data_IF_047032240498
#
_entry.id   IF_047032240498
#
_cell.length_a   1.000
_cell.length_b   1.000
_cell.length_c   1.000
_cell.angle_alpha   90.00
_cell.angle_beta   90.00
_cell.angle_gamma   90.00
#
_symmetry.space_group_name_H-M   'P 1'
#
loop_
_entity.id
_entity.type
_entity.pdbx_description
1 polymer ?
#
# COMPACT_ATOMS: atom_id res chain seq x y z
N UNK A 1 58.18 50.97 44.02
CA UNK A 1 57.70 51.34 42.61
C UNK A 1 57.55 49.89 42.36
N UNK A 2 56.83 49.44 41.24
CA UNK A 2 56.37 48.55 40.51
C UNK A 2 55.15 48.01 41.45
N UNK A 3 53.66 47.67 40.91
CA UNK A 3 53.25 47.85 40.01
C UNK A 3 52.03 47.25 39.79
N UNK A 4 50.59 47.74 40.11
CA UNK A 4 49.35 47.43 39.62
C UNK A 4 49.29 47.06 38.16
N UNK A 5 48.92 45.65 37.58
CA UNK A 5 48.93 45.17 36.40
C UNK A 5 47.64 44.08 36.64
N UNK A 6 46.83 44.68 35.72
CA UNK A 6 45.48 44.96 35.39
C UNK A 6 45.09 43.42 34.55
N UNK A 7 43.80 43.60 35.35
CA UNK A 7 43.00 41.99 35.16
C UNK A 7 42.75 42.16 33.66
N UNK A 8 42.36 41.35 32.86
CA UNK A 8 41.87 40.90 31.69
C UNK A 8 41.23 40.00 31.32
N UNK A 9 40.17 39.61 31.75
CA UNK A 9 38.93 38.49 31.74
C UNK A 9 38.78 38.14 30.23
N UNK A 10 39.35 37.00 29.85
CA UNK A 10 38.88 36.75 28.08
C UNK A 10 38.21 35.15 28.47
N UNK A 11 37.31 34.98 28.76
CA UNK A 11 36.18 33.73 28.65
C UNK A 11 36.32 34.29 27.18
N UNK A 12 36.88 32.64 26.37
CA UNK A 12 36.77 32.25 25.04
C UNK A 12 35.18 32.06 24.54
N UNK A 13 34.50 32.88 24.49
CA UNK A 13 32.83 32.55 24.32
C UNK A 13 32.25 31.25 23.77
N UNK A 14 31.32 31.18 23.86
CA UNK A 14 30.32 29.87 23.48
C UNK A 14 30.55 30.79 21.66
N UNK A 15 30.72 29.90 20.85
CA UNK A 15 30.24 29.75 19.03
C UNK A 15 30.03 28.87 18.70
N UNK A 16 28.68 28.67 17.51
CA UNK A 16 28.80 27.61 16.96
C UNK A 16 28.21 26.65 17.48
N UNK A 17 26.49 26.48 17.76
CA UNK A 17 25.41 25.32 17.82
C UNK A 17 24.19 25.87 16.71
N UNK A 18 24.20 26.89 16.22
CA UNK A 18 23.37 26.95 15.89
C UNK A 18 23.03 26.56 14.26
N UNK A 19 24.15 26.73 13.77
CA UNK A 19 24.70 26.85 12.16
C UNK A 19 23.82 24.88 11.52
N UNK A 20 24.39 24.04 12.71
CA UNK A 20 24.03 22.18 12.39
C UNK A 20 22.86 22.02 12.49
N UNK A 21 22.09 23.13 13.86
CA UNK A 21 20.54 22.25 13.85
C UNK A 21 19.85 22.53 12.39
N UNK A 22 19.44 23.79 11.55
CA UNK A 22 19.13 24.52 10.84
C UNK A 22 19.32 23.31 9.22
N UNK A 23 20.84 23.03 9.45
CA UNK A 23 21.02 22.08 8.17
C UNK A 23 20.28 20.12 8.44
N UNK A 24 19.97 20.24 9.50
CA UNK A 24 19.79 18.72 9.92
C UNK A 24 18.03 19.14 9.74
N UNK A 25 17.39 19.94 10.18
CA UNK A 25 15.80 19.95 10.25
C UNK A 25 15.56 19.88 8.26
N UNK A 26 16.71 21.33 7.77
CA UNK A 26 16.42 20.86 6.40
C UNK A 26 16.31 19.47 5.35
N UNK A 27 17.69 19.00 5.96
CA UNK A 27 17.72 17.58 4.93
C UNK A 27 16.55 16.65 6.24
N UNK A 28 15.74 16.48 7.01
CA UNK A 28 14.77 15.49 7.63
C UNK A 28 13.63 15.79 6.80
N UNK A 29 13.20 17.51 6.39
CA UNK A 29 12.42 17.66 6.00
C UNK A 29 12.07 17.27 4.01
N UNK A 30 13.90 17.03 3.63
CA UNK A 30 13.80 16.87 2.07
C UNK A 30 13.30 15.38 1.95
N UNK A 31 13.71 14.39 3.22
CA UNK A 31 13.45 13.10 3.20
C UNK A 31 11.98 12.68 3.34
N UNK A 32 11.49 13.56 4.20
CA UNK A 32 10.12 13.38 4.61
C UNK A 32 9.40 13.88 3.14
N UNK A 33 9.89 14.87 2.08
CA UNK A 33 9.02 15.26 0.87
C UNK A 33 9.55 14.16 -0.07
N UNK A 34 10.73 13.62 0.20
CA UNK A 34 10.97 12.05 -0.98
C UNK A 34 9.95 11.33 -0.73
N UNK A 35 9.48 10.58 0.91
CA UNK A 35 8.83 9.75 1.06
C UNK A 35 7.54 10.25 0.73
N UNK A 36 7.00 11.13 0.73
CA UNK A 36 5.34 12.03 0.41
C UNK A 36 5.36 11.80 -1.16
N UNK A 37 6.19 12.01 -2.25
CA UNK A 37 6.32 12.08 -3.85
C UNK A 37 6.43 10.02 -3.65
N UNK A 38 7.22 9.15 -2.82
CA UNK A 38 7.09 8.01 -3.09
C UNK A 38 5.59 7.23 -2.84
N UNK A 39 4.54 7.99 -2.09
CA UNK A 39 3.07 7.63 -2.11
C UNK A 39 2.30 8.03 -2.95
N UNK A 40 2.77 9.53 -3.26
CA UNK A 40 2.14 9.53 -4.76
C UNK A 40 2.31 8.96 -5.71
N UNK A 41 3.28 8.15 -6.27
CA UNK A 41 3.41 7.05 -7.01
C UNK A 41 2.90 5.65 -7.16
N UNK A 42 2.66 5.28 -5.53
CA UNK A 42 2.18 4.35 -5.32
C UNK A 42 0.16 3.89 -5.79
N UNK A 43 0.02 5.49 -5.15
CA UNK A 43 -1.42 5.86 -5.03
C UNK A 43 -1.88 5.95 -6.59
N UNK A 44 -1.02 6.72 -7.79
CA UNK A 44 -0.91 6.20 -9.28
C UNK A 44 -1.09 5.08 -9.75
N UNK A 45 -0.28 4.33 -9.38
CA UNK A 45 0.16 2.39 -9.19
C UNK A 45 -1.22 1.60 -8.75
N UNK A 46 -1.84 2.04 -7.89
CA UNK A 46 -2.97 1.30 -7.09
C UNK A 46 -4.14 2.28 -8.49
N UNK A 47 -4.19 2.98 -8.72
CA UNK A 47 -5.17 3.21 -9.65
C UNK A 47 -5.04 2.91 -11.24
N UNK A 48 -3.56 2.56 -11.55
CA UNK A 48 -3.45 2.10 -12.99
C UNK A 48 -3.99 0.61 -12.51
N UNK A 49 -3.65 -0.12 -11.53
CA UNK A 49 -3.58 -1.61 -10.90
C UNK A 49 -5.90 -1.72 -10.92
N UNK A 50 -6.29 -0.57 -10.67
CA UNK A 50 -7.96 -0.67 -10.48
C UNK A 50 -8.24 -0.70 -12.15
N UNK A 51 -7.66 0.04 -13.01
CA UNK A 51 -7.90 0.87 -14.35
C UNK A 51 -8.22 -0.92 -15.18
N UNK A 52 -6.32 -1.56 -14.92
CA UNK A 52 -6.43 -2.65 -15.42
C UNK A 52 -7.20 -3.33 -15.58
N UNK A 53 -7.39 -3.72 -14.10
CA UNK A 53 -8.15 -4.92 -13.94
C UNK A 53 -10.01 -4.65 -14.42
N UNK A 54 -10.44 -3.79 -14.36
CA UNK A 54 -11.55 -3.43 -14.79
C UNK A 54 -11.48 -3.38 -15.98
N UNK A 55 -10.52 -3.18 -17.01
CA UNK A 55 -10.63 -3.28 -18.10
C UNK A 55 -10.15 -4.68 -18.94
N UNK A 56 -9.77 -5.42 -17.95
CA UNK A 56 -9.65 -7.13 -18.13
C UNK A 56 -11.13 -7.46 -17.68
N UNK A 57 -11.50 -6.89 -16.43
CA UNK A 57 -13.36 -8.17 -16.55
C UNK A 57 -14.01 -7.33 -17.35
N UNK A 58 -13.88 -6.43 -18.34
CA UNK A 58 -15.18 -5.73 -19.41
C UNK A 58 -14.49 -6.67 -20.51
N UNK A 59 -14.09 -7.22 -20.77
CA UNK A 59 -13.24 -7.71 -22.03
C UNK A 59 -11.88 -7.77 -22.28
N UNK A 60 -11.43 -7.11 -21.87
CA UNK A 60 -10.04 -7.23 -22.21
C UNK A 60 -9.52 -8.27 -22.25
N UNK A 61 -7.97 -8.22 -22.43
CA UNK A 61 -7.37 -9.55 -23.15
C UNK A 61 -6.24 -9.42 -21.97
N UNK A 62 -6.10 -10.85 -21.19
CA UNK A 62 -5.67 -11.15 -20.21
C UNK A 62 -3.97 -10.98 -20.39
N UNK A 63 -3.46 -11.41 -21.79
CA UNK A 63 -2.30 -10.72 -21.92
C UNK A 63 -1.87 -9.27 -21.67
N UNK A 64 -2.69 -8.47 -21.96
CA UNK A 64 -2.75 -6.87 -21.40
C UNK A 64 -2.68 -6.28 -20.41
N UNK A 65 -3.16 -7.35 -19.41
CA UNK A 65 -3.73 -7.17 -17.94
C UNK A 65 -2.36 -7.98 -17.04
N UNK A 66 -1.53 -9.07 -17.86
CA UNK A 66 -0.28 -9.67 -17.36
C UNK A 66 0.52 -8.32 -17.49
N UNK A 67 0.68 -7.62 -18.58
CA UNK A 67 1.46 -6.45 -18.63
C UNK A 67 1.76 -5.29 -17.26
N UNK A 68 -0.05 -5.08 -17.11
CA UNK A 68 -0.12 -4.28 -16.30
C UNK A 68 -0.02 -4.16 -14.72
N UNK A 69 -0.14 -5.65 -14.51
CA UNK A 69 0.77 -6.52 -13.53
C UNK A 69 2.52 -5.92 -13.16
N UNK A 70 2.91 -6.38 -14.72
CA UNK A 70 4.37 -6.61 -14.44
C UNK A 70 4.93 -5.35 -13.93
N UNK A 71 4.29 -4.33 -14.64
CA UNK A 71 4.82 -2.94 -14.71
C UNK A 71 4.48 -1.93 -13.29
N UNK A 72 3.14 -2.21 -12.60
CA UNK A 72 3.10 -2.31 -11.23
C UNK A 72 4.01 -2.74 -10.60
N UNK A 73 3.86 -4.02 -10.59
CA UNK A 73 5.29 -4.76 -9.84
C UNK A 73 6.32 -4.21 -9.49
N UNK A 74 6.93 -3.81 -10.56
CA UNK A 74 8.29 -3.39 -11.16
C UNK A 74 8.16 -2.14 -10.28
N UNK A 75 7.26 -0.77 -10.21
CA UNK A 75 7.29 0.27 -9.76
C UNK A 75 6.97 0.38 -7.82
N UNK A 76 6.07 -0.89 -7.59
CA UNK A 76 5.43 -0.87 -6.39
C UNK A 76 6.99 -1.64 -5.58
N UNK A 77 7.85 -2.38 -6.42
CA UNK A 77 9.22 -2.70 -5.79
C UNK A 77 10.02 -1.89 -5.91
N UNK A 78 10.38 -0.49 -6.52
CA UNK A 78 10.91 0.69 -6.74
C UNK A 78 10.79 1.59 -5.89
N UNK A 79 9.24 1.66 -5.28
CA UNK A 79 9.41 2.51 -4.39
C UNK A 79 9.42 1.95 -2.77
N UNK A 80 9.22 0.93 -2.61
CA UNK A 80 9.67 -0.52 -1.76
C UNK A 80 10.89 0.17 -1.21
N UNK A 81 11.77 -0.32 -2.44
CA UNK A 81 13.60 0.31 -2.32
C UNK A 81 13.90 1.73 -1.98
N UNK A 82 13.36 2.73 -2.64
CA UNK A 82 13.39 4.01 -2.00
C UNK A 82 12.91 4.24 -0.63
N UNK A 83 11.91 3.78 0.10
CA UNK A 83 11.44 4.17 1.24
C UNK A 83 12.60 3.02 2.24
N UNK A 84 12.97 1.62 1.78
CA UNK A 84 14.16 1.39 2.87
C UNK A 84 14.66 2.17 2.76
N UNK A 85 15.65 2.60 1.45
CA UNK A 85 16.75 3.73 1.81
C UNK A 85 16.03 4.97 2.44
N UNK A 86 15.36 5.39 2.79
CA UNK A 86 14.75 6.55 3.36
C UNK A 86 14.91 6.34 4.95
N UNK A 87 14.03 5.11 5.18
CA UNK A 87 14.47 4.80 6.53
C UNK A 87 16.16 4.44 7.46
N UNK A 88 16.49 3.77 6.02
CA UNK A 88 18.38 3.94 6.54
C UNK A 88 18.96 5.32 7.24
N UNK A 89 18.39 5.99 6.25
CA UNK A 89 18.90 7.65 6.42
C UNK A 89 18.29 7.89 7.77
N UNK A 90 17.18 8.10 7.96
CA UNK A 90 16.56 8.50 9.74
C UNK A 90 17.31 8.07 10.36
N UNK A 91 17.89 6.20 10.21
CA UNK A 91 18.35 5.65 11.29
C UNK A 91 20.32 5.93 11.43
N UNK A 92 20.79 6.82 10.49
CA UNK A 92 22.21 7.60 10.24
C UNK A 92 22.30 7.75 11.53
N UNK A 93 23.39 8.40 11.93
CA UNK A 93 23.74 9.09 13.58
C UNK A 93 23.81 10.50 12.93
N UNK A 94 23.83 10.78 11.29
CA UNK A 94 23.47 12.45 11.00
C UNK A 94 22.03 12.87 11.39
N UNK A 95 21.31 11.62 11.30
CA UNK A 95 19.60 12.44 11.69
C UNK A 95 18.87 11.56 12.90
N UNK A 96 19.60 10.46 13.41
CA UNK A 96 18.81 9.74 14.83
C UNK A 96 17.22 9.84 14.97
N UNK A 97 16.62 9.65 13.81
CA UNK A 97 15.30 10.02 13.86
C UNK A 97 14.09 8.44 13.70
N UNK A 98 14.64 7.54 15.02
CA UNK A 98 14.39 6.47 14.93
C UNK A 98 12.54 6.37 14.38
N UNK A 99 11.90 7.58 15.43
CA UNK A 99 10.51 7.74 15.31
C UNK A 99 10.36 7.70 13.97
N UNK A 100 10.54 8.54 12.91
CA UNK A 100 10.40 8.48 11.32
C UNK A 100 10.81 7.69 10.85
N UNK A 101 11.88 6.81 11.30
CA UNK A 101 12.12 5.32 10.63
C UNK A 101 10.80 4.39 11.00
N UNK A 102 10.61 4.60 12.19
CA UNK A 102 9.74 3.18 12.25
C UNK A 102 7.84 3.68 12.04
N UNK A 103 7.75 5.28 11.73
CA UNK A 103 6.79 5.47 11.18
C UNK A 103 6.81 4.79 9.53
N UNK A 104 7.87 4.92 9.08
CA UNK A 104 8.21 4.53 7.49
C UNK A 104 7.67 3.14 7.56
N UNK A 105 8.28 2.71 8.23
CA UNK A 105 8.01 1.38 8.54
C UNK A 105 6.37 0.56 8.75
N UNK A 106 5.73 1.39 9.56
CA UNK A 106 4.33 1.04 9.91
C UNK A 106 3.67 1.44 8.04
N UNK A 107 4.05 2.51 7.62
CA UNK A 107 3.41 2.57 6.06
C UNK A 107 3.45 1.60 5.04
N UNK A 108 5.03 0.85 5.46
CA UNK A 108 5.30 -0.09 4.44
C UNK A 108 4.74 -1.60 4.55
N UNK A 109 4.50 -1.80 6.09
CA UNK A 109 3.61 -3.18 6.40
C UNK A 109 1.97 -2.30 6.34
N UNK A 110 1.50 -1.49 6.02
CA UNK A 110 -0.06 -1.25 5.38
C UNK A 110 0.07 -1.56 4.36
N UNK A 111 0.87 -0.47 3.33
CA UNK A 111 1.08 -0.88 1.82
C UNK A 111 1.05 -2.56 1.81
N UNK A 112 1.71 -3.24 2.14
CA UNK A 112 1.82 -4.78 1.76
C UNK A 112 0.71 -5.11 2.02
N UNK A 113 -0.25 -4.93 3.19
CA UNK A 113 -1.60 -5.88 3.42
C UNK A 113 -2.55 -5.18 2.93
N UNK A 114 -2.18 -3.83 2.16
CA UNK A 114 -3.38 -3.35 1.01
C UNK A 114 -3.57 -3.95 0.15
N UNK A 115 -2.12 -4.40 -0.63
CA UNK A 115 -1.53 -4.73 -1.67
C UNK A 115 -2.02 -5.78 -2.03
N UNK A 116 -1.65 -7.14 -0.63
CA UNK A 116 -2.29 -8.53 -0.79
C UNK A 116 -3.61 -8.70 -0.75
N UNK A 117 -4.28 -7.60 0.21
CA UNK A 117 -6.17 -7.63 0.14
C UNK A 117 -6.49 -7.45 -1.43
N UNK A 118 -5.71 -6.04 -2.15
CA UNK A 118 -6.54 -5.86 -3.10
C UNK A 118 -6.24 -7.23 -4.35
N UNK A 119 -4.93 -8.00 -4.43
CA UNK A 119 -5.23 -8.81 -5.13
C UNK A 119 -6.08 -10.28 -4.67
N UNK A 120 -5.99 -10.35 -3.63
CA UNK A 120 -7.65 -11.21 -2.61
C UNK A 120 -8.74 -11.00 -3.44
N UNK A 121 -8.68 -9.67 -3.58
CA UNK A 121 -10.08 -8.97 -4.03
C UNK A 121 -10.74 -9.05 -5.41
N UNK A 122 -9.17 -9.34 -6.49
CA UNK A 122 -9.44 -9.35 -7.51
C UNK A 122 -9.49 -10.80 -8.18
N UNK A 123 -8.78 -11.98 -7.39
CA UNK A 123 -9.04 -13.30 -7.30
C UNK A 123 -10.46 -13.32 -7.54
N UNK A 124 -11.03 -13.07 -6.12
CA UNK A 124 -12.54 -13.16 -5.90
C UNK A 124 -13.11 -13.29 -6.68
N UNK A 125 -12.99 -11.60 -7.44
CA UNK A 125 -13.81 -11.27 -8.47
C UNK A 125 -14.01 -11.99 -9.50
N UNK A 126 -12.51 -12.53 -10.24
CA UNK A 126 -12.08 -13.15 -11.26
C UNK A 126 -12.33 -14.91 -11.26
N UNK A 127 -12.72 -15.14 -9.76
CA UNK A 127 -13.73 -16.79 -9.90
C UNK A 127 -14.99 -17.02 -9.62
N UNK A 128 -15.54 -15.85 -9.90
CA UNK A 128 -17.22 -15.56 -9.95
C UNK A 128 -17.85 -15.92 -8.60
N UNK A 129 -19.03 -15.57 -7.99
CA UNK A 129 -19.73 -15.93 -7.37
C UNK A 129 -20.23 -17.71 -7.91
N UNK A 130 -20.26 -18.48 -6.73
CA UNK A 130 -19.97 -20.02 -6.64
C UNK A 130 -21.29 -20.15 -7.67
N UNK A 131 -22.09 -19.77 -7.01
CA UNK A 131 -23.34 -19.32 -7.76
C UNK A 131 -24.11 -19.15 -9.22
N UNK A 132 -22.98 -18.27 -9.49
CA UNK A 132 -22.46 -17.72 -10.89
C UNK A 132 -21.89 -18.53 -12.04
N UNK A 133 -21.31 -19.41 -11.67
CA UNK A 133 -20.87 -19.79 -12.40
C UNK A 133 -21.17 -20.83 -13.75
N UNK A 134 -20.61 -20.93 -14.87
CA UNK A 134 -21.53 -21.55 -15.63
C UNK A 134 -21.43 -23.02 -15.55
N UNK A 135 -22.54 -24.06 -15.40
CA UNK A 135 -22.52 -25.46 -15.60
C UNK A 135 -21.40 -25.60 -16.97
N UNK A 136 -20.78 -26.44 -16.40
CA UNK A 136 -19.76 -27.44 -17.36
C UNK A 136 -20.67 -28.42 -18.14
N UNK A 137 -20.81 -27.91 -19.08
CA UNK A 137 -20.97 -28.73 -20.19
C UNK A 137 -20.13 -30.20 -20.71
N UNK A 138 -18.85 -29.65 -20.49
CA UNK A 138 -17.99 -30.17 -20.51
C UNK A 138 -17.40 -31.74 -21.19
N UNK A 139 -18.64 -32.36 -20.37
CA UNK A 139 -18.90 -34.08 -20.31
C UNK A 139 -20.58 -34.55 -20.97
N UNK A 140 -20.76 -33.40 -21.40
CA UNK A 140 -22.24 -33.26 -22.23
C UNK A 140 -22.00 -34.25 -23.59
N UNK A 141 -22.24 -35.53 -23.73
CA UNK A 141 -22.33 -35.98 -24.84
C UNK A 141 -22.89 -36.02 -26.36
N UNK A 142 -24.33 -35.01 -25.96
CA UNK A 142 -25.21 -34.88 -26.92
C UNK A 142 -24.68 -33.60 -27.78
N UNK A 143 -24.36 -34.16 -29.03
CA UNK A 143 -24.07 -32.80 -30.18
C UNK A 143 -25.13 -31.64 -30.79
N UNK A 144 -26.00 -32.09 -30.35
CA UNK A 144 -27.12 -31.34 -30.40
C UNK A 144 -28.04 -30.03 -29.67
N UNK A 145 -27.51 -29.07 -29.75
CA UNK A 145 -27.92 -27.85 -28.13
C UNK A 145 -29.81 -28.31 -27.80
N UNK A 146 -30.88 -28.63 -28.98
CA UNK A 146 -32.31 -28.08 -28.92
C UNK A 146 -32.89 -29.59 -28.61
N UNK A 147 -32.28 -30.48 -28.28
CA UNK A 147 -32.53 -32.09 -28.18
C UNK A 147 -32.44 -32.49 -26.93
N UNK A 148 -31.34 -32.16 -25.91
CA UNK A 148 -31.28 -32.53 -24.79
C UNK A 148 -31.60 -31.89 -23.14
N UNK A 149 -32.77 -32.95 -22.69
CA UNK A 149 -33.01 -32.61 -21.44
C UNK A 149 -31.71 -32.30 -20.44
N UNK A 150 -30.33 -31.59 -20.52
CA UNK A 150 -29.49 -31.98 -19.80
C UNK A 150 -29.99 -32.63 -18.44
N UNK A 151 -29.28 -33.64 -18.16
CA UNK A 151 -29.51 -34.31 -16.88
C UNK A 151 -28.61 -33.43 -15.98
N UNK A 152 -28.14 -32.33 -16.18
CA UNK A 152 -27.87 -31.55 -15.12
C UNK A 152 -29.18 -30.37 -14.41
N UNK A 153 -29.98 -30.29 -15.01
CA UNK A 153 -31.44 -30.35 -14.31
C UNK A 153 -31.52 -31.86 -13.40
N UNK A 154 -30.44 -32.16 -12.33
CA UNK A 154 -31.17 -32.79 -11.59
C UNK A 154 -32.04 -31.83 -10.84
N UNK A 155 -33.26 -32.82 -10.29
CA UNK A 155 -34.06 -32.10 -9.24
C UNK A 155 -33.07 -31.46 -8.25
N UNK A 156 -33.26 -30.00 -7.97
CA UNK A 156 -32.23 -28.98 -7.36
C UNK A 156 -32.43 -29.77 -5.73
N UNK A 157 -31.88 -30.41 -5.51
CA UNK A 157 -32.35 -31.18 -4.25
C UNK A 157 -31.95 -30.10 -2.90
N UNK A 158 -33.05 -29.84 -1.58
CA UNK A 158 -32.54 -29.02 -0.93
C UNK A 158 -31.24 -28.82 -0.59
N UNK A 159 -30.18 -29.85 -0.04
CA UNK A 159 -28.99 -29.94 -0.12
C UNK A 159 -28.40 -29.36 -0.79
N UNK A 160 -28.72 -29.82 -2.44
CA UNK A 160 -27.55 -29.11 -3.42
C UNK A 160 -27.79 -27.42 -3.00
N UNK A 161 -28.83 -26.75 -2.88
CA UNK A 161 -29.54 -25.69 -3.02
C UNK A 161 -28.68 -24.90 -1.46
N UNK A 162 -28.54 -25.51 -0.82
CA UNK A 162 -28.22 -25.73 0.59
C UNK A 162 -26.44 -25.53 1.03
N UNK A 163 -25.86 -26.06 0.00
CA UNK A 163 -24.40 -26.06 -0.30
C UNK A 163 -24.08 -25.01 -0.92
N UNK A 164 -24.72 -24.77 -2.09
CA UNK A 164 -24.48 -22.92 -2.93
C UNK A 164 -24.67 -21.80 -2.27
N UNK A 165 -25.95 -21.85 -1.68
CA UNK A 165 -26.24 -20.97 -0.36
C UNK A 165 -25.09 -20.69 0.43
N UNK A 166 -24.27 -22.01 1.39
CA UNK A 166 -23.11 -21.75 2.24
C UNK A 166 -22.37 -21.02 1.44
N UNK A 167 -21.71 -21.84 0.03
CA UNK A 167 -20.52 -21.48 -0.43
C UNK A 167 -20.36 -19.74 -0.92
N UNK A 168 -21.81 -19.28 -1.46
CA UNK A 168 -21.92 -17.99 -2.10
C UNK A 168 -21.62 -16.89 -0.62
N UNK A 169 -22.04 -17.65 0.89
CA UNK A 169 -22.05 -16.58 2.22
C UNK A 169 -20.95 -16.50 2.52
N UNK A 170 -20.23 -17.66 2.35
CA UNK A 170 -18.68 -17.71 2.13
C UNK A 170 -17.63 -16.46 1.39
N UNK A 171 -17.95 -16.67 -0.12
CA UNK A 171 -17.52 -15.82 -0.71
C UNK A 171 -17.67 -14.10 -0.39
N UNK A 172 -19.00 -14.26 -0.33
CA UNK A 172 -19.51 -12.74 0.31
C UNK A 172 -18.74 -12.38 1.59
N UNK A 173 -18.56 -13.22 2.67
CA UNK A 173 -18.11 -13.17 3.60
C UNK A 173 -16.88 -12.60 3.17
N UNK A 174 -16.16 -13.56 2.85
CA UNK A 174 -14.42 -12.71 2.16
C UNK A 174 -14.19 -11.48 1.63
N UNK A 175 -14.77 -11.73 0.44
CA UNK A 175 -14.93 -10.10 -0.53
C UNK A 175 -15.46 -9.46 0.80
N UNK A 176 -16.39 -8.70 1.82
CA UNK A 176 -16.36 -8.25 2.62
C UNK A 176 -14.81 -8.08 3.83
N UNK A 177 -14.80 -8.63 4.51
CA UNK A 177 -13.31 -8.70 4.97
C UNK A 177 -12.43 -8.27 4.28
N UNK A 178 -11.91 -8.66 3.41
CA UNK A 178 -11.38 -7.92 2.52
C UNK A 178 -10.74 -6.97 1.86
N UNK A 179 -12.56 -6.17 1.55
CA UNK A 179 -12.96 -4.66 1.23
C UNK A 179 -12.61 -3.70 2.74
N UNK A 180 -13.30 -4.82 3.53
CA UNK A 180 -12.94 -4.22 5.23
C UNK A 180 -11.39 -3.80 4.89
N UNK A 181 -10.36 -4.96 5.32
CA UNK A 181 -9.08 -4.94 5.54
C UNK A 181 -8.41 -3.87 4.42
N UNK A 182 -8.89 -3.74 3.34
CA UNK A 182 -7.56 -2.51 2.61
C UNK A 182 -8.38 -1.21 3.15
N UNK A 183 -9.66 -1.24 3.43
CA UNK A 183 -10.24 0.48 3.83
C UNK A 183 -9.47 0.85 5.38
N UNK A 184 -9.47 -0.16 5.84
CA UNK A 184 -8.44 -0.54 7.80
C UNK A 184 -6.83 0.32 7.06
N UNK A 185 -6.41 -0.55 6.44
CA UNK A 185 -5.00 -0.09 5.56
C UNK A 185 -4.53 1.30 4.98
N UNK A 186 -5.87 1.61 4.69
CA UNK A 186 -5.72 2.65 3.78
C UNK A 186 -6.16 4.01 4.49
N UNK A 187 -6.84 4.31 6.13
CA UNK A 187 -6.76 4.62 6.80
C UNK A 187 -5.68 4.65 8.04
N UNK A 188 -5.14 3.90 8.38
CA UNK A 188 -3.42 3.95 8.59
C UNK A 188 -2.61 3.96 7.98
N UNK A 189 -2.86 4.26 6.63
CA UNK A 189 -1.35 4.72 6.20
C UNK A 189 -1.86 6.30 5.48
N UNK A 190 -3.15 7.02 5.87
CA UNK A 190 -3.12 8.12 5.46
C UNK A 190 -2.78 8.66 7.10
N UNK A 191 -3.34 8.51 8.15
CA UNK A 191 -2.81 8.71 9.29
C UNK A 191 -1.66 9.10 9.98
N UNK A 192 -0.86 8.13 9.27
CA UNK A 192 0.97 8.13 9.27
C UNK A 192 1.13 9.21 8.09
N UNK A 193 1.01 9.82 6.89
CA UNK A 193 0.98 10.69 6.24
C UNK A 193 0.45 12.14 6.76
N UNK A 194 -0.27 12.27 7.54
CA UNK A 194 -0.80 13.34 8.56
C UNK A 194 0.54 13.09 9.40
N UNK A 195 0.80 12.29 10.25
CA UNK A 195 1.94 12.70 10.82
C UNK A 195 3.34 12.91 10.62
N UNK A 196 2.99 12.40 9.45
CA UNK A 196 4.81 13.16 7.89
C UNK A 196 4.12 14.30 8.02
N UNK A 197 3.06 15.17 7.17
CA UNK A 197 3.03 16.54 6.87
C UNK A 197 2.90 17.44 8.55
N UNK A 198 2.55 17.37 9.48
CA UNK A 198 3.01 17.73 10.52
C UNK A 198 3.86 17.84 11.33
N UNK A 199 5.00 16.94 11.01
CA UNK A 199 6.38 16.74 11.19
C UNK A 199 6.94 18.09 10.29
N UNK A 200 6.82 18.02 9.02
CA UNK A 200 7.26 18.63 7.63
C UNK A 200 7.22 20.55 8.61
N UNK A 201 5.92 20.79 8.63
CA UNK A 201 5.00 21.79 8.78
C UNK A 201 5.46 22.10 10.18
N UNK A 202 6.27 21.13 11.37
CA UNK A 202 6.63 22.08 12.66
C UNK A 202 8.34 22.18 12.71
N UNK A 203 9.11 21.12 11.45
CA UNK A 203 10.20 21.54 11.23
C UNK A 203 10.39 22.68 10.14
N UNK A 204 9.57 23.29 9.87
CA UNK A 204 9.43 24.25 8.67
C UNK A 204 9.60 25.79 9.22
N UNK A 205 8.37 25.55 10.61
CA UNK A 205 8.58 26.52 11.45
C UNK A 205 9.57 26.87 12.26
N UNK A 206 10.29 26.29 12.41
CA UNK A 206 11.99 25.94 13.58
C UNK A 206 12.93 26.73 13.05
N UNK A 207 13.02 26.47 11.57
CA UNK A 207 13.69 27.28 10.33
C UNK A 207 13.57 28.04 10.08
#
# INVERSE_FOLDING_TARGET
>A
MEGFEKVTIGEPMEVVVEETSCSKSSQIVDLLRKFLNVQTRRTEAYANLRSGFNDYMGGGTEAGYQQVCREITEEFNECSKLVLKLEALFLNAGCCRDDLASLLRSVQAHEKQKLQLTVTIQLLKKSGRPSERLVSHENCRSGTPAAHECMHVHDLTVADGTEDAEADAEYDGAMKEAIRGVQDAVTSINEHLDEVRYEIEALEAET
#
